data_IF_662779881373
#
_entry.id   IF_662779881373
#
_cell.length_a   1.000
_cell.length_b   1.000
_cell.length_c   1.000
_cell.angle_alpha   90.00
_cell.angle_beta   90.00
_cell.angle_gamma   90.00
#
_symmetry.space_group_name_H-M   'P 1'
#
loop_
_entity.id
_entity.type
_entity.pdbx_description
1 polymer ?
#
# COMPACT_ATOMS: atom_id res chain seq x y z
N UNK A 1 -51.55 6.25 63.91
CA UNK A 1 -50.56 5.33 63.86
C UNK A 1 -49.74 5.65 62.69
N UNK A 2 -48.03 6.06 62.46
CA UNK A 2 -47.40 5.19 61.89
C UNK A 2 -47.74 5.18 60.10
N UNK A 3 -46.86 5.98 59.53
CA UNK A 3 -45.26 6.14 58.91
C UNK A 3 -45.12 5.00 58.09
N UNK A 4 -44.58 5.44 56.77
CA UNK A 4 -44.13 4.82 55.52
C UNK A 4 -43.79 5.50 54.70
N UNK A 5 -43.42 7.20 54.44
CA UNK A 5 -41.67 6.82 53.63
C UNK A 5 -41.40 6.41 52.43
N UNK A 6 -41.59 7.35 51.34
CA UNK A 6 -40.70 6.96 50.00
C UNK A 6 -39.15 6.35 50.22
N UNK A 7 -38.83 5.32 49.91
CA UNK A 7 -37.53 5.25 48.71
C UNK A 7 -37.93 4.96 47.13
N UNK A 8 -37.41 5.54 46.27
CA UNK A 8 -37.35 5.40 45.29
C UNK A 8 -35.75 5.24 45.17
N UNK A 9 -35.71 2.98 44.21
CA UNK A 9 -34.35 2.69 44.31
C UNK A 9 -33.93 2.78 42.73
N UNK A 10 -33.25 4.19 42.04
CA UNK A 10 -32.85 4.16 41.08
C UNK A 10 -31.56 3.47 41.57
N UNK A 11 -31.53 1.99 40.26
CA UNK A 11 -30.30 1.79 39.78
C UNK A 11 -29.70 2.62 39.17
N UNK A 12 -28.50 3.72 39.71
CA UNK A 12 -27.76 3.89 38.88
C UNK A 12 -26.77 2.75 39.02
N UNK A 13 -26.80 2.26 37.69
CA UNK A 13 -25.71 1.79 36.99
C UNK A 13 -24.48 1.91 36.68
N UNK A 14 -23.39 2.24 37.84
CA UNK A 14 -21.90 2.85 38.04
C UNK A 14 -21.78 2.67 36.58
N UNK A 15 -21.86 3.27 34.84
CA UNK A 15 -21.38 2.94 33.82
C UNK A 15 -19.47 3.29 34.06
N UNK A 16 -18.84 1.87 34.26
CA UNK A 16 -16.97 2.22 34.66
C UNK A 16 -16.95 2.76 33.45
N UNK A 17 -16.60 4.10 32.93
CA UNK A 17 -15.72 4.27 32.03
C UNK A 17 -14.49 3.79 32.18
N UNK A 18 -14.37 3.40 30.61
CA UNK A 18 -13.67 2.66 30.26
C UNK A 18 -11.73 3.02 30.25
N UNK A 19 -11.27 2.57 30.82
CA UNK A 19 -10.12 3.60 31.05
C UNK A 19 -8.92 3.57 29.47
N UNK A 20 -9.46 5.09 29.31
CA UNK A 20 -9.25 5.54 28.13
C UNK A 20 -7.32 4.98 28.13
N UNK A 21 -7.52 4.38 26.92
CA UNK A 21 -5.84 3.59 26.55
C UNK A 21 -5.36 5.07 25.99
N UNK A 22 -4.45 5.40 27.35
CA UNK A 22 -3.15 6.43 27.14
C UNK A 22 -2.37 5.99 26.10
N UNK A 23 -2.66 6.18 24.86
CA UNK A 23 -1.87 5.77 23.31
C UNK A 23 -0.79 6.43 24.05
N UNK A 24 0.40 5.34 23.93
CA UNK A 24 1.92 6.13 24.24
C UNK A 24 1.79 7.22 23.65
N UNK A 25 2.91 7.93 23.49
CA UNK A 25 3.38 8.97 22.76
C UNK A 25 4.17 8.24 21.71
N UNK A 26 3.87 8.48 20.20
CA UNK A 26 4.95 7.84 19.13
C UNK A 26 5.79 8.88 19.52
N UNK A 27 7.07 8.04 19.23
CA UNK A 27 8.16 8.00 20.05
C UNK A 27 8.74 9.31 18.50
N UNK A 28 8.81 10.41 18.87
CA UNK A 28 9.51 11.20 17.77
C UNK A 28 9.91 11.18 16.67
N UNK A 29 9.53 10.78 15.72
CA UNK A 29 10.89 10.47 14.12
C UNK A 29 11.65 11.58 14.29
N UNK A 30 12.78 11.32 14.41
CA UNK A 30 14.06 12.16 14.57
C UNK A 30 14.72 12.76 13.67
N UNK A 31 14.58 11.96 12.03
CA UNK A 31 15.53 12.06 11.09
C UNK A 31 14.29 11.38 9.85
N UNK A 32 14.50 12.22 8.79
CA UNK A 32 13.95 11.35 7.14
C UNK A 32 15.18 12.27 6.45
N UNK A 33 15.88 10.79 5.94
CA UNK A 33 17.51 11.13 5.13
C UNK A 33 17.05 10.95 3.55
N UNK A 34 17.04 11.53 2.42
CA UNK A 34 17.01 11.41 1.22
C UNK A 34 18.34 10.13 1.20
N UNK A 35 17.92 9.04 0.77
CA UNK A 35 18.80 8.05 0.20
C UNK A 35 18.74 7.45 -0.91
N UNK A 36 20.04 6.92 -1.67
CA UNK A 36 20.17 6.35 -2.91
C UNK A 36 19.79 4.91 -2.91
N UNK A 37 19.22 4.79 -3.92
CA UNK A 37 18.44 3.62 -4.26
C UNK A 37 19.15 2.69 -5.26
N UNK A 38 20.32 3.58 -5.54
CA UNK A 38 21.23 2.79 -6.40
C UNK A 38 21.18 2.28 -8.18
N UNK A 39 22.09 2.30 -8.84
CA UNK A 39 21.20 1.79 -9.79
C UNK A 39 21.33 0.27 -10.23
N UNK A 40 20.19 0.34 -11.49
CA UNK A 40 19.75 -0.88 -11.84
C UNK A 40 21.40 -1.47 -12.17
N UNK A 41 21.35 -2.90 -11.81
CA UNK A 41 22.35 -4.05 -12.50
C UNK A 41 21.62 -5.24 -13.47
N UNK A 42 22.14 -5.24 -14.64
CA UNK A 42 21.24 -6.28 -15.09
C UNK A 42 21.32 -7.41 -14.75
N UNK A 43 19.81 -7.97 -14.39
CA UNK A 43 19.85 -9.47 -14.28
C UNK A 43 17.87 -10.04 -14.94
N UNK A 44 18.03 -11.25 -14.80
CA UNK A 44 17.38 -12.15 -15.24
C UNK A 44 15.99 -11.44 -14.32
N UNK A 45 14.82 -10.92 -15.10
CA UNK A 45 13.61 -9.87 -14.60
C UNK A 45 12.08 -10.87 -14.19
N UNK A 46 11.82 -11.10 -13.10
CA UNK A 46 10.19 -12.03 -12.96
C UNK A 46 9.17 -11.17 -12.35
N UNK A 47 8.54 -10.76 -13.21
CA UNK A 47 7.59 -10.02 -13.07
C UNK A 47 6.65 -10.52 -11.60
N UNK A 48 6.49 -11.59 -10.93
CA UNK A 48 5.61 -12.17 -10.25
C UNK A 48 6.93 -12.55 -8.74
N UNK A 49 8.19 -12.71 -8.99
CA UNK A 49 9.09 -13.03 -7.87
C UNK A 49 9.69 -11.62 -7.64
N UNK A 50 10.16 -10.54 -8.50
CA UNK A 50 10.80 -9.34 -8.07
C UNK A 50 9.86 -8.27 -7.77
N UNK A 51 8.75 -8.37 -8.42
CA UNK A 51 8.02 -6.92 -8.38
C UNK A 51 7.08 -7.35 -7.40
N UNK A 52 5.89 -8.09 -7.64
CA UNK A 52 4.49 -8.46 -7.31
C UNK A 52 4.57 -8.99 -5.65
N UNK A 53 5.16 -10.07 -5.90
CA UNK A 53 5.02 -10.75 -4.29
C UNK A 53 6.08 -10.07 -3.29
N UNK A 54 7.21 -9.24 -3.63
CA UNK A 54 7.53 -8.25 -2.49
C UNK A 54 6.42 -6.97 -2.21
N UNK A 55 5.75 -6.50 -3.21
CA UNK A 55 4.64 -5.41 -3.41
C UNK A 55 3.86 -6.02 -2.47
N UNK A 56 2.90 -7.24 -2.56
CA UNK A 56 1.98 -7.50 -1.66
C UNK A 56 2.12 -7.98 -0.41
N UNK A 57 3.58 -8.67 -0.13
CA UNK A 57 3.73 -8.60 0.93
C UNK A 57 4.13 -7.47 1.76
N UNK A 58 4.51 -6.55 1.13
CA UNK A 58 4.53 -4.96 1.85
C UNK A 58 3.29 -4.51 2.52
N UNK A 59 2.24 -4.70 1.36
CA UNK A 59 0.91 -3.82 1.33
C UNK A 59 0.35 -4.68 2.87
N UNK A 60 0.97 -6.02 2.95
CA UNK A 60 -0.22 -6.84 3.72
C UNK A 60 0.66 -6.80 5.40
N UNK A 61 2.05 -7.14 5.16
CA UNK A 61 3.07 -7.29 6.25
C UNK A 61 2.93 -6.05 7.03
N UNK A 62 3.17 -4.66 6.32
CA UNK A 62 3.04 -3.62 7.07
C UNK A 62 2.21 -2.59 8.57
N UNK A 63 2.48 -2.15 9.38
CA UNK A 63 1.51 -1.73 10.05
C UNK A 63 0.86 0.08 9.55
N UNK A 64 1.49 -0.38 8.71
CA UNK A 64 1.28 1.60 8.06
C UNK A 64 -0.49 1.39 7.23
N UNK A 65 -0.89 0.22 6.92
CA UNK A 65 -1.61 -0.01 5.47
C UNK A 65 -3.41 -0.31 6.24
N UNK A 66 -4.25 -0.06 5.47
CA UNK A 66 -5.46 -0.50 6.24
C UNK A 66 -5.94 -1.10 4.47
N UNK A 67 -5.43 -1.90 3.57
CA UNK A 67 -5.57 -2.94 2.56
C UNK A 67 -6.15 -4.06 2.93
N UNK A 68 -7.52 -4.86 1.76
CA UNK A 68 -7.52 -6.19 2.67
C UNK A 68 -6.87 -6.58 1.44
N UNK A 69 -7.04 -6.37 -0.31
CA UNK A 69 -7.28 -7.13 -1.02
C UNK A 69 -5.43 -7.93 -0.96
N UNK A 70 -4.66 -7.28 -0.39
CA UNK A 70 -3.02 -7.94 -0.73
C UNK A 70 -2.84 -9.21 0.00
N UNK A 71 -3.87 -9.32 1.28
CA UNK A 71 -3.89 -10.40 1.77
C UNK A 71 -4.57 -11.53 1.13
N UNK A 72 -5.65 -11.69 0.69
CA UNK A 72 -6.72 -12.01 -0.11
C UNK A 72 -5.83 -12.43 -1.45
N UNK A 73 -5.44 -11.87 -2.32
CA UNK A 73 -4.71 -12.42 -3.77
C UNK A 73 -3.23 -12.77 -2.81
N UNK A 74 -2.53 -12.64 -1.94
CA UNK A 74 -1.34 -13.42 -1.64
C UNK A 74 -2.23 -14.92 -1.08
N UNK A 75 -3.08 -15.35 -0.46
CA UNK A 75 -3.32 -16.22 0.28
C UNK A 75 -4.52 -17.09 -1.11
N UNK A 76 -5.45 -16.73 -1.54
CA UNK A 76 -6.77 -17.88 -1.66
C UNK A 76 -6.66 -17.35 -3.62
N UNK A 77 -5.66 -16.43 -4.00
CA UNK A 77 -5.14 -16.55 -5.83
C UNK A 77 -3.38 -16.71 -5.99
N UNK A 78 -3.32 -17.48 -7.33
CA UNK A 78 -2.43 -17.57 -7.86
C UNK A 78 -2.15 -16.60 -8.66
N UNK A 79 -1.02 -16.51 -8.93
CA UNK A 79 -0.39 -15.51 -10.09
C UNK A 79 -0.82 -16.76 -11.66
N UNK A 80 -1.32 -15.78 -12.50
CA UNK A 80 -1.45 -16.56 -13.68
C UNK A 80 -0.41 -15.54 -14.72
N UNK A 81 -0.61 -14.52 -15.26
CA UNK A 81 -0.29 -13.76 -16.35
C UNK A 81 0.01 -12.36 -16.26
N UNK A 82 1.02 -11.59 -16.80
CA UNK A 82 0.55 -10.38 -17.27
C UNK A 82 -0.12 -9.72 -18.75
N UNK A 83 -1.26 -8.98 -18.40
CA UNK A 83 -1.83 -8.80 -19.81
C UNK A 83 -1.04 -7.65 -19.90
N UNK A 84 -0.35 -7.45 -21.25
CA UNK A 84 0.13 -6.06 -22.00
C UNK A 84 -1.07 -5.07 -22.55
N UNK A 85 -0.37 -3.58 -22.18
CA UNK A 85 -1.18 -2.66 -22.75
C UNK A 85 -0.62 -2.07 -23.86
N UNK A 86 -1.27 -1.81 -24.96
CA UNK A 86 -0.51 -1.06 -26.40
C UNK A 86 0.57 0.13 -24.99
N UNK A 87 0.14 0.59 -24.02
CA UNK A 87 0.56 1.75 -23.14
C UNK A 87 1.44 1.46 -22.08
N UNK A 88 3.11 1.63 -22.96
CA UNK A 88 4.31 1.03 -21.52
C UNK A 88 3.88 1.34 -20.48
N UNK A 89 3.60 2.62 -20.08
CA UNK A 89 2.64 3.37 -18.52
C UNK A 89 1.78 2.49 -17.58
N UNK A 90 1.33 1.50 -18.75
CA UNK A 90 0.33 1.12 -17.89
C UNK A 90 0.16 -1.14 -17.79
N UNK A 91 0.41 -1.91 -16.72
CA UNK A 91 0.08 -3.47 -16.94
C UNK A 91 -0.71 -3.17 -15.84
N UNK A 92 -1.02 -4.57 -16.17
CA UNK A 92 -2.10 -5.69 -15.58
C UNK A 92 -1.58 -6.83 -14.79
N UNK A 93 -1.47 -7.40 -14.07
CA UNK A 93 -0.86 -8.61 -13.21
C UNK A 93 -2.53 -9.50 -13.08
N UNK A 94 -2.79 -10.84 -13.36
CA UNK A 94 -3.94 -11.44 -13.16
C UNK A 94 -3.67 -12.48 -12.10
N UNK A 95 -4.48 -12.66 -11.54
CA UNK A 95 -4.18 -13.88 -10.53
C UNK A 95 -6.19 -14.55 -10.62
N UNK A 96 -5.63 -15.87 -10.55
CA UNK A 96 -6.72 -16.29 -10.56
C UNK A 96 -7.45 -17.04 -9.32
N UNK A 97 -8.30 -17.16 -9.00
CA UNK A 97 -8.71 -17.85 -7.54
C UNK A 97 -8.85 -19.32 -7.61
N UNK A 98 -8.12 -19.59 -6.47
CA UNK A 98 -8.18 -21.09 -6.00
C UNK A 98 -9.28 -21.98 -5.76
N UNK A 99 -10.38 -21.36 -5.27
CA UNK A 99 -11.36 -21.50 -4.38
C UNK A 99 -12.94 -21.67 -5.96
N UNK A 100 -12.95 -20.88 -6.60
CA UNK A 100 -14.00 -20.13 -7.70
C UNK A 100 -13.43 -19.56 -8.80
N UNK A 101 -13.55 -19.19 -9.85
CA UNK A 101 -13.55 -18.43 -11.01
C UNK A 101 -13.29 -17.56 -11.40
N UNK A 102 -13.27 -16.66 -10.23
CA UNK A 102 -12.96 -15.40 -10.03
C UNK A 102 -11.80 -15.00 -10.14
N UNK A 103 -11.21 -13.67 -10.41
CA UNK A 103 -10.04 -12.90 -11.07
C UNK A 103 -9.60 -11.86 -10.03
N UNK A 104 -8.45 -12.02 -9.71
CA UNK A 104 -7.94 -10.56 -9.17
C UNK A 104 -6.93 -10.22 -10.00
N UNK A 105 -6.70 -8.42 -9.74
CA UNK A 105 -5.91 -7.97 -10.97
C UNK A 105 -4.93 -7.25 -9.67
N UNK A 106 -3.33 -7.07 -9.85
CA UNK A 106 -2.75 -5.75 -9.73
C UNK A 106 -2.43 -4.90 -11.29
N UNK A 107 -2.98 -3.83 -11.01
CA UNK A 107 -2.94 -2.78 -11.90
C UNK A 107 -2.10 -1.86 -11.44
N UNK A 108 -1.03 -1.32 -12.17
CA UNK A 108 0.47 -0.65 -12.07
C UNK A 108 0.16 0.78 -13.19
N UNK A 109 0.12 1.98 -12.86
CA UNK A 109 -0.11 2.61 -13.72
C UNK A 109 0.52 4.12 -13.52
N UNK A 110 1.66 4.61 -14.50
CA UNK A 110 2.43 5.77 -14.01
C UNK A 110 2.30 6.71 -14.72
N UNK A 111 2.69 8.03 -14.45
CA UNK A 111 2.85 9.32 -15.41
C UNK A 111 3.70 9.30 -16.00
N UNK A 112 3.17 10.51 -16.96
CA UNK A 112 4.28 11.55 -17.82
C UNK A 112 6.03 11.51 -17.35
N UNK A 113 6.22 11.61 -16.05
CA UNK A 113 7.16 11.73 -15.33
C UNK A 113 7.40 11.36 -14.46
N UNK A 114 7.05 9.81 -14.00
CA UNK A 114 6.81 9.16 -12.71
C UNK A 114 8.66 8.89 -12.11
N UNK A 115 8.48 9.49 -10.55
CA UNK A 115 9.64 9.73 -9.83
C UNK A 115 9.88 8.71 -8.37
N UNK A 116 10.82 7.37 -8.47
CA UNK A 116 10.92 7.02 -7.35
C UNK A 116 11.83 7.47 -6.01
N UNK A 117 11.85 8.03 -5.54
CA UNK A 117 12.84 8.41 -4.05
C UNK A 117 12.45 7.62 -2.97
N UNK A 118 13.99 7.19 -2.50
CA UNK A 118 14.47 6.57 -1.29
C UNK A 118 14.52 7.45 0.22
N UNK A 119 14.10 6.95 1.29
CA UNK A 119 14.40 7.44 2.34
C UNK A 119 14.91 6.81 3.11
N UNK A 120 15.70 6.86 3.79
CA UNK A 120 15.55 6.28 5.48
C UNK A 120 14.60 7.15 6.53
N UNK A 121 14.20 6.35 7.77
CA UNK A 121 13.44 6.85 8.35
C UNK A 121 13.94 6.55 9.89
N UNK A 122 14.65 7.04 10.75
CA UNK A 122 14.93 6.78 11.89
C UNK A 122 14.17 7.01 13.12
N UNK A 123 14.23 6.80 14.38
CA UNK A 123 13.31 6.51 15.09
C UNK A 123 11.61 6.66 15.19
N UNK A 124 11.95 5.51 14.44
CA UNK A 124 9.71 5.56 13.97
C UNK A 124 9.74 4.58 15.43
N UNK A 125 8.26 4.10 15.55
CA UNK A 125 7.97 3.27 16.52
C UNK A 125 8.43 1.49 15.69
N UNK A 126 8.99 1.27 14.67
CA UNK A 126 9.59 0.40 14.07
C UNK A 126 11.03 -0.17 14.36
N UNK A 127 11.85 0.95 15.13
CA UNK A 127 13.13 0.92 14.51
C UNK A 127 13.53 2.31 13.33
N UNK A 128 14.37 2.31 13.04
CA UNK A 128 14.62 2.24 11.18
C UNK A 128 13.79 1.70 10.52
N UNK A 129 13.51 2.31 9.56
CA UNK A 129 12.60 1.70 7.96
C UNK A 129 12.83 2.78 7.30
N UNK A 130 12.67 1.76 5.93
CA UNK A 130 13.07 2.53 4.45
C UNK A 130 11.93 2.79 3.96
N UNK A 131 11.39 4.22 3.61
CA UNK A 131 10.47 4.31 2.60
C UNK A 131 10.68 4.31 0.72
N UNK A 132 10.18 4.08 0.15
CA UNK A 132 9.91 4.41 -1.57
C UNK A 132 8.76 4.93 -1.52
N UNK A 133 8.79 6.25 -1.85
CA UNK A 133 8.12 7.22 -2.45
C UNK A 133 8.04 7.19 -4.03
N UNK A 134 6.77 7.12 -4.87
CA UNK A 134 6.66 6.78 -5.81
C UNK A 134 5.10 8.10 -6.18
N UNK A 135 5.97 8.77 -6.73
CA UNK A 135 5.47 10.22 -7.52
C UNK A 135 4.78 9.80 -8.77
N UNK A 136 3.41 10.22 -9.07
CA UNK A 136 2.80 10.16 -10.36
C UNK A 136 2.90 8.47 -10.94
N UNK A 137 2.74 7.51 -9.57
CA UNK A 137 2.30 6.18 -9.63
C UNK A 137 0.93 5.44 -8.41
N UNK A 138 0.55 4.52 -9.20
CA UNK A 138 -0.75 4.16 -8.66
C UNK A 138 -0.70 2.70 -9.31
N UNK A 139 -1.15 2.51 -7.78
CA UNK A 139 -1.41 0.77 -7.75
C UNK A 139 -2.52 0.83 -7.64
N UNK A 140 -3.44 -0.40 -8.33
CA UNK A 140 -4.59 -1.00 -7.89
C UNK A 140 -5.00 -2.67 -7.48
N UNK A 141 -5.47 -3.13 -6.54
CA UNK A 141 -5.55 -4.24 -6.07
C UNK A 141 -7.16 -4.47 -6.35
N UNK A 142 -7.59 -5.63 -7.02
CA UNK A 142 -8.67 -6.04 -7.22
C UNK A 142 -8.66 -8.19 -6.57
N UNK A 143 -9.61 -7.96 -6.30
CA UNK A 143 -10.42 -9.01 -6.10
C UNK A 143 -12.07 -10.09 -6.36
N UNK A 144 -11.96 -10.95 -6.75
CA UNK A 144 -13.66 -11.26 -6.95
C UNK A 144 -14.20 -11.10 -8.36
N UNK A 145 -13.34 -10.63 -9.36
CA UNK A 145 -13.70 -10.17 -11.00
C UNK A 145 -14.41 -11.19 -11.56
N UNK A 146 -15.27 -10.99 -12.39
CA UNK A 146 -16.03 -11.99 -12.71
C UNK A 146 -15.63 -12.25 -14.45
N UNK A 147 -14.33 -11.48 -14.85
CA UNK A 147 -13.78 -11.64 -15.81
C UNK A 147 -12.07 -10.68 -15.97
N UNK A 148 -11.38 -11.27 -17.11
CA UNK A 148 -10.03 -10.32 -17.05
C UNK A 148 -10.54 -9.07 -18.25
N UNK A 149 -9.72 -8.21 -17.81
CA UNK A 149 -10.38 -6.95 -18.49
C UNK A 149 -9.38 -6.36 -19.64
N UNK A 150 -9.95 -5.81 -20.67
CA UNK A 150 -9.47 -5.40 -22.27
C UNK A 150 -8.87 -4.60 -22.42
N UNK A 151 -8.00 -4.65 -22.87
CA UNK A 151 -7.25 -3.31 -23.29
C UNK A 151 -7.77 -2.73 -25.20
N UNK A 152 -8.75 -1.35 -24.97
CA UNK A 152 -9.00 -0.69 -26.13
C UNK A 152 -9.22 0.44 -25.98
N UNK A 153 -9.40 1.32 -27.15
CA UNK A 153 -9.30 3.03 -26.97
C UNK A 153 -8.28 3.47 -26.32
N UNK A 154 -7.08 2.79 -26.29
CA UNK A 154 -6.14 3.31 -25.06
C UNK A 154 -6.33 2.94 -23.41
N UNK A 155 -7.69 2.55 -23.35
CA UNK A 155 -7.92 1.91 -21.40
C UNK A 155 -8.15 0.80 -21.50
N UNK A 156 -8.03 0.56 -20.22
CA UNK A 156 -8.71 -0.73 -19.80
C UNK A 156 -9.93 -0.83 -19.38
N UNK A 157 -11.22 -1.68 -19.77
CA UNK A 157 -12.40 -1.64 -20.12
C UNK A 157 -12.74 -2.96 -19.06
N UNK A 158 -13.15 -2.77 -17.78
CA UNK A 158 -13.86 -3.86 -17.22
C UNK A 158 -15.05 -4.24 -17.51
N UNK A 159 -15.43 -5.48 -16.91
CA UNK A 159 -16.47 -5.76 -17.09
C UNK A 159 -17.44 -5.42 -16.49
N UNK A 160 -19.11 -5.73 -16.34
CA UNK A 160 -20.02 -5.38 -15.09
C UNK A 160 -19.77 -5.58 -13.91
N UNK A 161 -19.03 -6.81 -13.66
CA UNK A 161 -18.36 -7.61 -12.41
C UNK A 161 -16.78 -7.33 -11.87
N UNK A 162 -16.33 -5.81 -12.06
CA UNK A 162 -14.96 -5.99 -12.27
C UNK A 162 -14.18 -6.02 -10.71
N UNK A 163 -14.90 -6.46 -9.90
CA UNK A 163 -14.29 -6.55 -8.54
C UNK A 163 -14.08 -5.51 -7.49
N UNK A 164 -14.04 -6.00 -6.35
CA UNK A 164 -13.43 -5.24 -5.24
C UNK A 164 -11.79 -4.33 -5.20
N UNK A 165 -11.84 -2.94 -5.38
CA UNK A 165 -10.98 -2.14 -6.01
C UNK A 165 -10.47 -1.67 -4.38
N UNK A 166 -8.95 -1.42 -4.76
CA UNK A 166 -8.16 -0.76 -3.61
C UNK A 166 -7.16 -0.49 -4.18
N UNK A 167 -6.81 1.28 -3.78
CA UNK A 167 -5.63 1.86 -4.64
C UNK A 167 -5.34 2.39 -3.96
N UNK A 168 -3.80 2.69 -4.02
CA UNK A 168 -2.95 3.62 -3.36
C UNK A 168 -2.95 4.98 -4.73
N UNK A 169 -2.85 5.83 -3.58
CA UNK A 169 -3.09 7.33 -4.17
C UNK A 169 -4.24 8.28 -4.75
N UNK A 170 -5.85 7.80 -4.43
CA UNK A 170 -6.86 7.91 -5.11
C UNK A 170 -8.18 7.88 -4.27
N UNK A 171 -8.33 7.24 -3.36
CA UNK A 171 -9.39 6.88 -2.88
C UNK A 171 -9.82 8.04 -1.90
N UNK A 172 -11.15 8.70 -1.28
CA UNK A 172 -11.34 9.27 -0.21
C UNK A 172 -11.07 8.92 0.91
N UNK A 173 -11.05 7.61 0.95
CA UNK A 173 -10.44 6.89 2.08
C UNK A 173 -9.24 6.87 2.29
N UNK A 174 -8.05 7.09 3.16
CA UNK A 174 -7.12 7.20 3.40
C UNK A 174 -6.47 5.67 3.07
N UNK A 175 -5.50 5.37 2.74
CA UNK A 175 -4.63 3.94 2.63
C UNK A 175 -4.02 3.76 4.19
N UNK A 176 -3.74 4.57 4.48
CA UNK A 176 -2.62 4.16 5.77
C UNK A 176 -4.02 4.05 7.00
N UNK A 177 -3.44 3.31 8.11
CA UNK A 177 -4.09 3.29 9.56
C UNK A 177 -4.06 3.88 9.98
N UNK A 178 -5.15 4.58 10.75
CA UNK A 178 -5.25 5.54 11.63
C UNK A 178 -4.15 5.38 12.70
N UNK A 179 -3.61 6.55 12.62
CA UNK A 179 -2.38 6.74 14.04
C UNK A 179 -1.59 6.27 13.79
N UNK A 180 -0.93 5.64 12.11
CA UNK A 180 0.13 4.78 11.39
C UNK A 180 1.37 5.95 11.56
N UNK A 181 1.06 7.38 11.85
CA UNK A 181 2.05 8.55 11.63
C UNK A 181 2.94 8.27 10.25
N UNK A 182 2.45 7.63 9.27
CA UNK A 182 3.81 7.53 8.23
C UNK A 182 3.67 8.67 6.78
N UNK A 183 2.40 9.34 6.61
CA UNK A 183 2.28 10.83 6.22
C UNK A 183 2.83 11.86 6.92
N UNK A 184 2.84 11.80 8.33
CA UNK A 184 3.25 13.09 8.80
C UNK A 184 5.16 12.56 8.99
N UNK A 185 5.41 11.55 9.26
CA UNK A 185 6.89 10.92 8.95
C UNK A 185 7.89 11.47 7.94
N UNK A 186 7.08 11.25 6.59
CA UNK A 186 7.66 11.79 5.58
C UNK A 186 7.58 13.01 5.75
N UNK A 187 6.55 13.85 6.23
CA UNK A 187 6.47 15.57 6.07
C UNK A 187 6.37 16.10 4.95
N UNK A 188 7.25 17.07 4.07
CA UNK A 188 7.36 17.38 2.93
C UNK A 188 8.00 16.70 1.65
N UNK A 189 8.42 15.20 1.87
CA UNK A 189 8.55 14.22 1.28
C UNK A 189 7.43 13.45 0.18
N UNK A 190 6.22 13.73 1.06
CA UNK A 190 4.78 12.71 0.62
C UNK A 190 3.81 13.75 0.02
N UNK A 191 2.89 13.29 -0.94
CA UNK A 191 1.71 14.45 -1.23
C UNK A 191 0.32 13.07 -1.06
N UNK A 192 -0.51 13.05 -0.60
CA UNK A 192 -1.81 12.01 -0.47
C UNK A 192 -1.75 11.58 -1.85
N UNK A 193 -1.33 11.78 -2.99
CA UNK A 193 -1.18 11.78 -4.50
C UNK A 193 -0.26 10.06 -4.81
N UNK A 194 0.35 10.11 -3.35
CA UNK A 194 1.98 9.00 -3.85
C UNK A 194 1.46 8.15 -3.50
N UNK A 195 2.10 6.63 -3.95
CA UNK A 195 1.91 5.44 -3.48
C UNK A 195 3.53 5.25 -2.55
N UNK A 196 3.69 4.94 -1.38
CA UNK A 196 4.66 4.91 -0.51
C UNK A 196 4.60 3.56 -0.06
N UNK A 197 5.76 2.59 -0.06
CA UNK A 197 6.36 1.44 0.39
C UNK A 197 7.24 1.88 1.86
N UNK A 198 6.57 0.69 2.34
CA UNK A 198 7.87 1.10 3.68
C UNK A 198 8.89 -0.50 3.80
N UNK A 199 9.88 -0.39 3.96
CA UNK A 199 10.63 -1.63 4.05
C UNK A 199 11.62 -1.77 5.45
N UNK A 200 12.04 -3.07 6.04
CA UNK A 200 12.95 -3.19 6.87
C UNK A 200 14.26 -2.99 6.29
N UNK A 201 14.82 -2.80 5.50
CA UNK A 201 16.09 -2.68 5.33
C UNK A 201 16.66 -2.23 3.78
N UNK A 202 17.34 -1.17 3.43
CA UNK A 202 17.49 -0.88 2.06
C UNK A 202 17.49 -1.79 0.96
N UNK A 203 18.27 -2.95 1.13
CA UNK A 203 18.24 -3.58 0.26
C UNK A 203 17.23 -4.26 -0.22
N UNK A 204 16.04 -4.51 0.50
CA UNK A 204 14.50 -4.74 0.19
C UNK A 204 14.16 -3.46 -0.56
N UNK A 205 14.13 -2.12 -0.27
CA UNK A 205 13.68 -1.35 -0.84
C UNK A 205 14.25 -1.28 -2.31
N UNK A 206 15.66 -1.02 -2.58
CA UNK A 206 16.44 -1.16 -3.80
C UNK A 206 16.40 -2.39 -4.83
N UNK A 207 15.38 -3.36 -4.01
CA UNK A 207 15.09 -4.57 -5.09
C UNK A 207 14.02 -3.91 -5.91
N UNK A 208 13.20 -3.33 -4.81
CA UNK A 208 11.51 -3.04 -5.63
C UNK A 208 11.72 -2.12 -6.57
N UNK A 209 12.74 -1.26 -5.76
CA UNK A 209 12.69 -0.40 -6.77
C UNK A 209 13.20 -0.26 -8.94
N UNK A 210 14.48 -1.10 -8.39
CA UNK A 210 15.09 -1.79 -9.47
C UNK A 210 13.99 -2.73 -10.22
N UNK A 211 13.07 -3.61 -9.84
CA UNK A 211 12.03 -3.90 -10.13
C UNK A 211 11.64 -3.09 -11.31
N UNK A 212 10.92 -2.09 -10.40
CA UNK A 212 9.80 -0.93 -10.89
C UNK A 212 10.68 -0.22 -11.99
N UNK A 213 11.69 -0.35 -11.63
CA UNK A 213 12.70 0.61 -12.84
C UNK A 213 12.29 -0.53 -14.42
N UNK A 214 12.93 -1.89 -14.15
CA UNK A 214 12.88 -3.05 -14.88
C UNK A 214 11.54 -2.48 -15.54
N UNK A 215 10.03 -2.69 -15.01
CA UNK A 215 9.00 -2.70 -15.07
C UNK A 215 8.49 -1.34 -16.32
N UNK A 216 8.96 -0.17 -15.61
CA UNK A 216 8.42 0.84 -15.85
C UNK A 216 9.89 1.87 -16.72
N UNK A 217 10.04 1.67 -17.68
CA UNK A 217 11.47 1.98 -17.89
C UNK A 217 11.84 3.59 -18.12
N UNK A 218 10.74 4.39 -17.58
CA UNK A 218 10.21 5.76 -17.93
C UNK A 218 10.57 6.34 -16.66
N UNK A 219 10.45 5.19 -15.68
CA UNK A 219 10.79 5.96 -14.15
C UNK A 219 11.65 6.82 -13.91
N UNK A 220 12.10 7.62 -13.44
CA UNK A 220 12.94 8.32 -12.98
C UNK A 220 13.58 8.05 -11.49
N UNK A 221 14.75 7.67 -11.17
CA UNK A 221 15.49 6.83 -9.99
C UNK A 221 16.38 8.23 -9.63
N UNK A 222 16.11 9.80 -8.93
CA UNK A 222 17.21 10.47 -8.85
C UNK A 222 18.71 9.96 -7.94
N UNK A 223 19.29 10.37 -8.74
CA UNK A 223 21.07 10.23 -8.22
C UNK A 223 20.69 11.48 -6.80
N UNK A 224 21.01 10.31 -5.96
CA UNK A 224 21.41 11.34 -4.47
C UNK A 224 23.30 11.94 -4.47
N UNK A 225 23.50 12.71 -4.77
CA UNK A 225 25.32 13.00 -4.66
C UNK A 225 24.87 13.46 -3.08
N UNK A 226 25.82 13.11 -2.39
CA UNK A 226 26.24 13.81 -1.42
C UNK A 226 27.66 14.49 -1.16
#
# INVERSE_FOLDING_TARGET
MRLGFIVFLFLAGCAAQKPQEQTQPIAKVTTVTPINIGGATPYAYSAYADYLSPLLSNLNQEPFYQLSNPQLLVNAYRYHDQIGAADPRKTIYTFKSTTDDSWGYVTTSVGRSPIANGFVIEGSALGTVYALVLKQTKLCLATQAKGLPVFANGRWLFNESPGFFECTGLTNTRIYKVGSGLPGLLGPYFDDKDTVFVFRSQGQLQRVAVALKQQFPQLSVPDIRN
#
